data_IF_258928876475
#
_entry.id   IF_258928876475
#
_cell.length_a   1.000
_cell.length_b   1.000
_cell.length_c   1.000
_cell.angle_alpha   90.00
_cell.angle_beta   90.00
_cell.angle_gamma   90.00
#
_symmetry.space_group_name_H-M   'P 1'
#
loop_
_entity.id
_entity.type
_entity.pdbx_description
1 polymer ?
#
# COMPACT_ATOMS: atom_id res chain seq x y z
N UNK A 1 -5.92 22.63 17.62
CA UNK A 1 -6.93 21.50 17.57
C UNK A 1 -6.79 19.97 16.96
N UNK A 2 -6.84 19.08 17.63
CA UNK A 2 -7.12 17.74 17.02
C UNK A 2 -8.81 17.43 17.36
N UNK A 3 -9.49 17.13 16.19
CA UNK A 3 -10.76 16.83 16.16
C UNK A 3 -10.71 15.27 16.05
N UNK A 4 -10.65 14.36 17.21
CA UNK A 4 -11.48 12.67 17.00
C UNK A 4 -12.82 12.79 16.52
N UNK A 5 -13.42 11.49 16.55
CA UNK A 5 -14.84 11.20 16.14
C UNK A 5 -15.36 11.23 14.42
N UNK A 6 -15.12 9.56 14.43
CA UNK A 6 -16.11 8.68 14.89
C UNK A 6 -16.13 6.95 14.56
N UNK A 7 -16.01 6.11 15.23
CA UNK A 7 -16.36 4.86 14.85
C UNK A 7 -17.61 4.34 14.90
N UNK A 8 -18.55 4.71 13.62
CA UNK A 8 -19.74 4.22 12.92
C UNK A 8 -20.20 2.44 13.56
N UNK A 9 -20.70 2.05 14.95
CA UNK A 9 -21.11 1.07 15.04
C UNK A 9 -22.84 0.92 14.12
N UNK A 10 -22.79 -0.49 13.36
CA UNK A 10 -23.77 -1.55 13.18
C UNK A 10 -23.18 -3.21 12.44
N UNK A 11 -23.24 -3.57 12.89
CA UNK A 11 -24.85 -4.62 13.51
C UNK A 11 -24.33 -6.05 13.67
N UNK A 12 -25.02 -6.14 14.94
CA UNK A 12 -25.06 -8.14 15.04
C UNK A 12 -26.94 -8.19 15.05
N UNK A 13 -26.65 -9.73 14.12
CA UNK A 13 -27.70 -10.30 14.10
C UNK A 13 -27.62 -11.43 12.80
N UNK A 14 -27.15 -13.14 13.37
CA UNK A 14 -27.95 -14.04 14.23
C UNK A 14 -29.41 -14.70 13.41
N UNK A 15 -28.65 -15.92 12.51
CA UNK A 15 -29.91 -16.57 12.19
C UNK A 15 -28.89 -18.00 11.86
N UNK A 16 -28.99 -18.89 12.43
CA UNK A 16 -28.12 -20.36 12.25
C UNK A 16 -28.84 -21.09 11.79
N UNK A 17 -28.54 -22.47 11.26
CA UNK A 17 -28.63 -24.02 10.42
C UNK A 17 -29.72 -24.37 11.60
N UNK A 18 -31.68 -24.64 11.11
CA UNK A 18 -31.89 -25.29 11.56
C UNK A 18 -32.11 -27.20 11.73
N UNK A 19 -31.98 -28.15 12.57
CA UNK A 19 -32.64 -29.47 12.56
C UNK A 19 -32.42 -30.34 11.55
N UNK A 20 -32.33 -31.32 11.74
CA UNK A 20 -32.85 -32.24 12.71
C UNK A 20 -32.74 -34.06 12.34
N UNK A 21 -32.19 -34.80 13.33
CA UNK A 21 -31.85 -36.42 12.89
C UNK A 21 -32.39 -37.05 14.14
N UNK A 22 -33.59 -37.69 14.87
CA UNK A 22 -34.08 -38.32 15.47
C UNK A 22 -33.88 -39.51 15.49
N UNK A 23 -33.20 -40.15 16.63
CA UNK A 23 -33.74 -41.60 18.08
C UNK A 23 -33.00 -41.84 18.72
N UNK A 24 -32.87 -42.07 19.66
CA UNK A 24 -34.04 -42.43 20.46
C UNK A 24 -33.43 -42.73 22.37
N UNK A 25 -34.54 -42.42 23.23
CA UNK A 25 -34.55 -43.20 24.64
C UNK A 25 -33.92 -43.46 25.54
N UNK A 26 -33.41 -43.11 26.52
CA UNK A 26 -34.58 -43.15 27.66
C UNK A 26 -34.40 -42.32 28.69
N UNK A 27 -34.75 -41.05 29.27
CA UNK A 27 -35.40 -41.43 30.97
C UNK A 27 -34.46 -41.35 31.82
N UNK A 28 -34.26 -40.23 32.51
CA UNK A 28 -34.64 -40.44 34.25
C UNK A 28 -34.63 -38.81 34.39
N UNK A 29 -35.49 -38.25 35.15
CA UNK A 29 -35.79 -36.98 35.76
C UNK A 29 -35.44 -37.25 37.02
N UNK A 30 -34.93 -35.65 37.10
CA UNK A 30 -34.82 -35.58 38.43
C UNK A 30 -33.87 -34.30 38.68
N UNK A 31 -34.32 -33.29 39.70
CA UNK A 31 -35.27 -31.87 39.65
C UNK A 31 -34.28 -30.76 39.74
N UNK A 32 -34.10 -29.18 39.42
CA UNK A 32 -33.14 -28.29 39.41
C UNK A 32 -33.33 -27.26 38.70
N UNK A 33 -34.41 -26.55 38.38
CA UNK A 33 -34.39 -25.38 37.73
C UNK A 33 -33.55 -23.98 38.77
N UNK A 34 -32.10 -23.21 37.43
CA UNK A 34 -32.32 -21.85 37.48
C UNK A 34 -31.56 -21.39 36.62
N UNK A 35 -32.19 -20.46 36.03
CA UNK A 35 -32.03 -19.87 35.40
C UNK A 35 -30.98 -19.66 34.86
N UNK A 36 -30.90 -19.26 33.33
CA UNK A 36 -29.29 -18.57 33.13
C UNK A 36 -28.64 -17.32 34.08
N UNK A 37 -27.20 -17.84 34.13
CA UNK A 37 -26.02 -17.26 34.39
C UNK A 37 -25.55 -17.28 33.23
N UNK A 38 -24.96 -16.18 32.36
CA UNK A 38 -23.89 -16.08 31.85
C UNK A 38 -22.77 -16.23 32.66
N UNK A 39 -22.24 -17.40 32.46
CA UNK A 39 -20.74 -17.79 33.13
C UNK A 39 -19.65 -16.69 32.44
N UNK A 40 -19.52 -15.43 32.48
CA UNK A 40 -18.72 -14.54 32.02
C UNK A 40 -17.49 -14.92 33.10
N UNK A 41 -16.09 -14.80 32.34
CA UNK A 41 -14.83 -14.96 32.74
C UNK A 41 -14.24 -14.64 34.24
N UNK A 42 -15.41 -14.04 35.12
CA UNK A 42 -15.06 -13.67 36.43
C UNK A 42 -15.47 -14.93 37.17
N UNK A 43 -15.56 -15.91 37.11
CA UNK A 43 -15.86 -17.34 37.85
C UNK A 43 -14.90 -18.01 38.17
N UNK A 44 -14.18 -18.99 37.34
CA UNK A 44 -13.22 -19.84 37.31
C UNK A 44 -11.88 -20.05 37.56
N UNK A 45 -11.43 -19.12 38.12
CA UNK A 45 -10.50 -18.78 39.07
C UNK A 45 -9.97 -19.67 39.86
N UNK A 46 -10.43 -20.80 40.36
CA UNK A 46 -10.12 -21.95 41.35
C UNK A 46 -8.18 -22.13 41.44
N UNK A 47 -7.20 -21.16 40.61
CA UNK A 47 -6.05 -21.58 40.73
C UNK A 47 -5.34 -21.04 42.09
N UNK A 48 -4.86 -22.25 42.91
CA UNK A 48 -3.63 -21.43 43.64
C UNK A 48 -3.26 -20.25 43.48
N UNK A 49 -2.70 -19.79 44.79
CA UNK A 49 -1.97 -18.37 44.76
C UNK A 49 -0.60 -18.52 43.75
N UNK A 50 0.02 -19.51 43.49
CA UNK A 50 0.97 -20.08 43.10
C UNK A 50 0.82 -20.19 41.36
N UNK A 51 0.08 -20.90 40.61
CA UNK A 51 -0.58 -21.40 40.07
C UNK A 51 -0.73 -19.36 38.94
N UNK A 52 -1.48 -18.59 39.96
CA UNK A 52 -1.47 -16.96 39.89
C UNK A 52 -0.34 -16.30 39.19
N UNK A 53 0.54 -16.87 40.00
CA UNK A 53 1.87 -16.25 40.22
C UNK A 53 3.00 -17.02 38.60
N UNK A 54 2.85 -17.67 38.47
CA UNK A 54 3.56 -18.90 37.22
C UNK A 54 3.09 -17.94 35.93
N UNK A 55 1.15 -17.66 35.92
CA UNK A 55 0.85 -17.05 35.11
C UNK A 55 1.09 -15.79 34.15
N UNK A 56 1.62 -14.92 35.55
CA UNK A 56 1.82 -13.34 35.75
C UNK A 56 3.58 -13.35 35.09
N UNK A 57 3.82 -14.38 35.41
CA UNK A 57 5.71 -14.23 35.11
C UNK A 57 5.53 -15.12 33.77
N UNK A 58 4.63 -16.10 33.16
CA UNK A 58 4.35 -16.38 31.41
C UNK A 58 4.07 -14.99 30.76
N UNK A 59 3.24 -13.82 31.61
CA UNK A 59 2.38 -13.07 30.95
C UNK A 59 3.64 -11.90 30.66
N UNK A 60 4.56 -11.46 32.03
CA UNK A 60 5.46 -10.92 31.98
C UNK A 60 6.23 -11.14 30.97
N UNK A 61 7.12 -12.79 30.75
CA UNK A 61 7.84 -12.94 30.17
C UNK A 61 7.36 -12.90 28.52
N UNK A 62 6.14 -13.14 27.71
CA UNK A 62 5.56 -13.25 26.81
C UNK A 62 5.37 -11.15 26.39
N UNK A 63 5.59 -10.23 27.00
CA UNK A 63 5.29 -9.06 27.07
C UNK A 63 6.89 -8.50 26.83
N UNK A 64 7.85 -8.95 27.27
CA UNK A 64 9.00 -8.61 27.35
C UNK A 64 10.05 -9.20 25.88
N UNK A 65 9.51 -10.37 25.69
CA UNK A 65 9.50 -11.24 23.95
C UNK A 65 9.07 -10.18 23.03
N UNK A 66 7.48 -9.87 23.74
CA UNK A 66 7.33 -8.54 22.30
C UNK A 66 8.05 -7.65 22.04
N UNK A 67 8.03 -6.59 23.26
CA UNK A 67 9.13 -5.77 23.22
C UNK A 67 10.53 -5.82 22.22
N UNK A 68 10.84 -7.05 22.50
CA UNK A 68 12.31 -7.27 22.20
C UNK A 68 12.35 -7.47 20.92
N UNK A 69 11.30 -8.32 19.94
CA UNK A 69 11.32 -8.71 18.81
C UNK A 69 10.48 -7.06 18.35
N UNK A 70 9.51 -6.47 18.89
CA UNK A 70 9.73 -5.35 18.29
C UNK A 70 10.70 -4.40 18.18
N UNK A 71 11.34 -4.34 18.92
CA UNK A 71 13.31 -3.55 19.15
C UNK A 71 13.76 -4.14 17.26
N UNK A 72 14.34 -5.34 17.56
CA UNK A 72 14.61 -6.25 16.49
C UNK A 72 13.92 -5.62 15.40
N UNK A 73 13.34 -5.49 15.00
CA UNK A 73 11.99 -5.41 14.04
C UNK A 73 12.55 -3.63 12.92
N UNK A 74 12.49 -3.22 14.87
CA UNK A 74 12.80 -1.33 14.12
C UNK A 74 14.20 -1.16 13.96
N UNK A 75 15.39 -2.02 14.86
CA UNK A 75 16.73 -2.27 14.36
C UNK A 75 17.21 -2.53 12.68
N UNK A 76 16.33 -3.76 12.10
CA UNK A 76 16.40 -4.10 11.09
C UNK A 76 16.22 -3.42 10.02
N UNK A 77 14.61 -3.06 10.28
CA UNK A 77 14.14 -1.65 9.15
C UNK A 77 15.27 -0.44 9.17
N UNK A 78 15.70 -0.20 10.40
CA UNK A 78 16.41 1.19 10.36
C UNK A 78 17.66 0.95 9.22
N UNK A 79 18.38 -0.58 9.89
CA UNK A 79 19.41 -0.99 8.94
C UNK A 79 18.77 -1.01 6.94
N UNK A 80 18.02 -1.25 6.56
CA UNK A 80 17.56 -1.21 5.43
C UNK A 80 16.84 -0.39 4.84
N UNK A 81 16.04 0.85 5.68
CA UNK A 81 16.81 2.48 5.38
C UNK A 81 17.85 3.13 5.09
N UNK A 82 18.74 2.97 5.90
CA UNK A 82 19.84 3.10 5.66
C UNK A 82 20.50 2.47 4.26
N UNK A 83 20.46 1.49 4.38
CA UNK A 83 21.28 0.52 2.75
C UNK A 83 20.51 1.16 2.02
N UNK A 84 19.31 1.41 1.63
CA UNK A 84 18.36 1.91 0.50
C UNK A 84 18.49 3.15 -0.04
N UNK A 85 18.90 4.13 1.51
CA UNK A 85 19.76 5.61 0.99
C UNK A 85 20.85 4.97 0.48
N UNK A 86 21.63 4.51 1.06
CA UNK A 86 22.83 4.37 0.05
C UNK A 86 23.20 4.03 -1.58
N UNK A 87 22.26 3.08 -1.93
CA UNK A 87 21.91 2.74 -2.93
C UNK A 87 21.25 3.84 -3.37
N UNK A 88 20.30 4.37 -3.46
CA UNK A 88 19.61 5.34 -3.62
C UNK A 88 20.64 6.62 -3.96
N UNK A 89 21.62 7.16 -3.86
CA UNK A 89 22.89 8.11 -3.77
C UNK A 89 23.94 6.96 -5.06
N UNK A 90 24.30 5.99 -4.84
CA UNK A 90 25.16 5.26 -6.14
C UNK A 90 23.93 5.06 -7.28
N UNK A 91 22.97 4.99 -7.66
CA UNK A 91 21.98 5.04 -8.36
C UNK A 91 21.60 6.04 -8.88
N UNK A 92 22.07 7.06 -8.33
CA UNK A 92 21.85 8.91 -9.15
C UNK A 92 23.16 9.19 -9.04
N UNK A 93 24.55 8.46 -9.12
CA UNK A 93 25.85 8.84 -9.37
C UNK A 93 25.93 8.10 -10.61
N UNK A 94 25.60 6.53 -10.71
CA UNK A 94 25.56 5.23 -12.42
C UNK A 94 24.91 5.99 -13.09
N UNK A 95 24.09 6.93 -12.78
CA UNK A 95 22.74 7.60 -13.59
C UNK A 95 23.60 8.73 -14.77
N UNK A 96 24.11 9.56 -13.25
CA UNK A 96 25.00 10.72 -14.44
C UNK A 96 26.11 10.21 -15.26
N UNK A 97 26.86 9.10 -14.35
CA UNK A 97 27.80 8.26 -15.65
C UNK A 97 27.27 7.72 -16.56
N UNK A 98 26.37 7.26 -16.81
CA UNK A 98 25.50 6.85 -17.60
C UNK A 98 25.11 7.47 -18.97
N UNK A 99 24.51 9.02 -18.32
CA UNK A 99 24.31 9.92 -18.94
C UNK A 99 25.51 10.25 -19.89
N UNK A 100 26.56 10.68 -19.12
CA UNK A 100 28.14 11.10 -19.76
C UNK A 100 28.41 10.49 -20.15
N UNK A 101 28.43 8.60 -20.59
CA UNK A 101 28.77 7.75 -21.00
C UNK A 101 27.80 7.74 -23.00
N UNK A 102 26.79 7.70 -21.95
CA UNK A 102 25.67 8.06 -23.56
C UNK A 102 25.42 9.10 -24.54
N UNK A 103 26.47 10.40 -23.65
CA UNK A 103 26.60 11.64 -24.57
C UNK A 103 28.09 10.88 -25.03
N UNK A 104 28.99 10.68 -24.79
CA UNK A 104 30.12 10.36 -25.15
C UNK A 104 30.50 9.46 -26.38
N UNK A 105 29.22 8.46 -26.43
CA UNK A 105 29.07 7.33 -27.25
C UNK A 105 28.27 7.88 -29.01
N UNK A 106 27.32 8.64 -28.27
CA UNK A 106 26.28 9.10 -28.75
C UNK A 106 26.30 10.35 -29.84
N UNK A 107 27.05 11.56 -29.19
CA UNK A 107 27.11 12.48 -29.43
C UNK A 107 28.42 12.81 -29.99
N UNK A 108 29.80 11.52 -30.00
CA UNK A 108 31.16 10.95 -30.31
C UNK A 108 31.99 12.65 -29.76
N UNK A 109 33.10 12.96 -30.07
CA UNK A 109 33.97 14.04 -29.36
C UNK A 109 33.70 15.01 -29.64
N UNK A 110 33.06 15.93 -28.11
CA UNK A 110 31.95 16.53 -28.26
C UNK A 110 32.32 18.00 -29.45
N UNK A 111 31.50 18.77 -29.57
CA UNK A 111 31.43 19.80 -30.57
C UNK A 111 31.99 21.24 -31.06
N UNK A 112 33.65 20.72 -29.76
CA UNK A 112 35.13 21.57 -29.91
C UNK A 112 35.53 20.79 -31.57
N UNK A 113 35.23 19.82 -32.20
CA UNK A 113 35.47 19.45 -33.48
C UNK A 113 33.68 19.53 -34.22
N UNK A 114 33.18 20.69 -34.10
CA UNK A 114 32.14 21.24 -35.40
C UNK A 114 32.74 20.84 -36.91
N UNK A 115 31.94 20.19 -37.40
CA UNK A 115 31.79 20.00 -39.01
C UNK A 115 30.43 20.64 -39.29
N UNK A 116 29.90 21.47 -40.42
CA UNK A 116 29.20 22.12 -40.33
C UNK A 116 27.74 21.60 -40.71
N UNK A 117 26.64 22.63 -40.59
CA UNK A 117 24.97 22.38 -41.05
C UNK A 117 24.01 21.98 -40.62
N UNK A 118 23.55 22.56 -39.44
CA UNK A 118 21.98 22.53 -38.91
C UNK A 118 22.05 24.02 -38.43
N UNK A 119 20.77 24.91 -38.72
CA UNK A 119 21.38 26.14 -37.99
C UNK A 119 20.41 25.79 -36.28
N UNK A 120 21.56 25.74 -35.54
CA UNK A 120 21.31 26.09 -34.11
C UNK A 120 20.04 26.47 -33.77
N UNK A 121 19.25 27.62 -34.32
CA UNK A 121 17.88 27.77 -33.94
C UNK A 121 16.87 27.31 -34.40
N UNK A 122 17.28 26.50 -35.83
CA UNK A 122 15.51 25.95 -35.93
C UNK A 122 15.61 24.35 -35.37
N UNK A 123 16.74 23.62 -34.64
CA UNK A 123 16.56 22.72 -33.54
C UNK A 123 16.46 23.07 -32.30
N UNK A 124 16.84 23.90 -32.19
CA UNK A 124 16.10 24.63 -30.52
C UNK A 124 14.69 24.72 -30.95
N UNK A 125 14.03 25.23 -31.81
CA UNK A 125 12.74 25.64 -32.24
C UNK A 125 11.54 24.36 -32.30
N UNK A 126 12.39 23.72 -32.88
CA UNK A 126 11.65 22.12 -32.94
C UNK A 126 11.79 21.81 -31.16
N UNK A 127 12.59 21.66 -30.47
CA UNK A 127 12.87 21.37 -29.23
C UNK A 127 11.83 21.61 -28.53
N UNK A 128 11.65 23.47 -28.18
CA UNK A 128 10.62 23.69 -27.75
C UNK A 128 9.19 23.40 -28.05
N UNK A 129 9.30 23.10 -29.36
CA UNK A 129 7.78 22.89 -29.98
C UNK A 129 7.53 21.09 -29.31
N UNK A 130 8.66 20.11 -29.76
CA UNK A 130 8.09 19.24 -28.82
C UNK A 130 8.07 19.15 -27.36
N UNK A 131 8.82 19.91 -26.66
CA UNK A 131 8.29 20.29 -24.82
C UNK A 131 6.98 20.52 -24.88
N UNK A 132 6.34 22.04 -25.85
CA UNK A 132 5.07 22.08 -25.75
C UNK A 132 3.97 21.25 -25.76
N UNK A 133 3.75 20.26 -26.64
CA UNK A 133 2.99 18.81 -27.90
C UNK A 133 3.19 18.08 -26.09
N UNK A 134 4.21 18.35 -25.45
CA UNK A 134 4.29 16.89 -24.26
C UNK A 134 3.33 17.72 -23.21
N UNK A 135 3.93 18.87 -22.95
CA UNK A 135 3.51 19.48 -21.73
C UNK A 135 1.52 20.14 -22.16
N UNK A 136 1.29 20.14 -22.91
CA UNK A 136 0.01 20.06 -23.40
C UNK A 136 -0.70 18.10 -23.03
N UNK A 137 0.13 17.28 -23.92
CA UNK A 137 -0.34 16.11 -23.49
C UNK A 137 -0.77 16.05 -21.77
N UNK A 138 0.11 16.25 -20.77
CA UNK A 138 0.48 16.17 -19.45
C UNK A 138 -0.73 16.85 -18.78
N UNK A 139 -0.94 18.34 -19.63
CA UNK A 139 -2.15 18.61 -19.16
C UNK A 139 -3.50 18.61 -19.68
N UNK A 140 -3.69 17.52 -20.53
CA UNK A 140 -4.87 16.27 -21.20
C UNK A 140 -4.97 15.54 -19.80
N UNK A 141 -3.51 15.31 -19.85
CA UNK A 141 -3.62 13.41 -19.05
C UNK A 141 -4.27 14.25 -17.38
N UNK A 142 -4.21 15.14 -16.79
CA UNK A 142 -4.13 15.63 -15.73
C UNK A 142 -5.87 16.20 -15.70
N UNK A 143 -6.46 16.51 -16.87
CA UNK A 143 -7.75 17.02 -16.66
C UNK A 143 -8.65 15.49 -16.93
N UNK A 144 -8.01 14.51 -17.91
CA UNK A 144 -8.59 13.32 -17.56
C UNK A 144 -8.78 13.42 -16.10
N UNK A 145 -8.01 12.60 -15.38
CA UNK A 145 -7.87 11.62 -14.14
C UNK A 145 -8.65 12.36 -12.88
N UNK A 146 -8.94 14.28 -13.42
CA UNK A 146 -8.89 15.29 -12.53
C UNK A 146 -10.82 14.78 -12.51
N UNK A 147 -11.48 14.44 -13.61
CA UNK A 147 -13.18 13.94 -14.45
C UNK A 147 -13.25 12.88 -14.13
N UNK A 148 -12.42 11.85 -13.98
CA UNK A 148 -12.48 10.57 -13.62
C UNK A 148 -12.22 10.41 -11.83
N UNK A 149 -11.62 11.23 -11.32
CA UNK A 149 -11.95 11.50 -9.36
C UNK A 149 -13.29 11.96 -9.33
N UNK A 150 -13.62 12.92 -10.34
CA UNK A 150 -15.21 13.69 -10.26
C UNK A 150 -16.16 12.87 -10.13
N UNK A 151 -16.20 11.80 -10.97
CA UNK A 151 -17.22 11.28 -11.15
C UNK A 151 -17.66 9.73 -10.59
N UNK A 152 -17.10 9.70 -9.65
CA UNK A 152 -16.97 8.60 -8.64
C UNK A 152 -16.35 7.58 -8.78
N UNK A 153 -15.27 7.21 -9.48
CA UNK A 153 -14.57 5.87 -9.28
C UNK A 153 -14.50 4.58 -10.49
N UNK A 154 -13.52 3.80 -10.81
CA UNK A 154 -13.06 3.11 -11.82
C UNK A 154 -14.20 2.71 -12.77
N UNK A 155 -15.16 2.19 -12.86
CA UNK A 155 -16.23 1.64 -13.19
C UNK A 155 -17.24 2.70 -14.89
N UNK A 156 -16.96 3.69 -14.00
CA UNK A 156 -16.74 4.91 -15.42
C UNK A 156 -16.04 5.01 -16.31
N UNK A 157 -14.72 4.75 -16.04
CA UNK A 157 -13.22 4.83 -16.56
C UNK A 157 -13.32 3.50 -17.71
N UNK A 158 -13.53 2.46 -17.60
CA UNK A 158 -13.73 1.27 -18.80
C UNK A 158 -14.42 1.67 -19.70
N UNK A 159 -15.26 2.82 -20.09
CA UNK A 159 -15.31 3.28 -21.25
C UNK A 159 -14.35 4.74 -21.86
N UNK A 160 -14.30 5.20 -20.82
CA UNK A 160 -13.25 6.33 -21.02
C UNK A 160 -11.35 5.89 -21.55
N UNK A 161 -11.63 4.79 -21.21
CA UNK A 161 -9.95 4.32 -21.39
C UNK A 161 -9.47 4.40 -22.39
N UNK A 162 -10.56 4.38 -23.22
CA UNK A 162 -10.29 4.28 -24.95
C UNK A 162 -9.76 5.87 -25.11
N UNK A 163 -10.24 6.72 -24.56
CA UNK A 163 -9.63 8.37 -25.10
C UNK A 163 -8.19 8.56 -24.71
N UNK A 164 -7.62 7.75 -23.32
CA UNK A 164 -6.56 7.94 -23.08
C UNK A 164 -5.53 7.24 -24.13
N UNK A 165 -5.93 5.88 -24.30
CA UNK A 165 -5.07 5.39 -24.97
C UNK A 165 -4.93 5.74 -26.73
N UNK A 166 -5.90 6.38 -27.18
CA UNK A 166 -5.83 6.88 -28.35
C UNK A 166 -5.25 7.81 -28.75
N UNK A 167 -4.95 8.85 -27.20
CA UNK A 167 -3.55 9.85 -27.33
C UNK A 167 -2.59 9.29 -27.24
N UNK A 168 -2.35 8.26 -26.25
CA UNK A 168 -0.91 7.75 -26.72
C UNK A 168 -0.64 7.36 -28.21
N UNK A 169 -1.44 6.52 -28.82
CA UNK A 169 -1.46 6.21 -30.22
C UNK A 169 -1.25 6.60 -31.06
N UNK A 170 -1.41 7.97 -30.88
CA UNK A 170 -1.10 9.12 -32.02
C UNK A 170 0.21 9.15 -32.10
N UNK A 171 1.45 8.76 -31.39
CA UNK A 171 2.86 8.73 -31.78
C UNK A 171 3.26 7.57 -32.16
N UNK A 172 2.47 6.96 -32.81
CA UNK A 172 3.04 5.71 -33.98
C UNK A 172 2.88 5.64 -35.21
N UNK A 173 2.53 7.09 -36.00
CA UNK A 173 2.92 7.32 -37.05
C UNK A 173 3.72 8.72 -37.28
N UNK A 174 5.39 8.19 -38.33
CA UNK A 174 6.01 9.05 -38.33
C UNK A 174 5.88 10.71 -38.96
#
# INVERSE_FOLDING_TARGET
RWGCNGWARRGREGHGPVGGGRRGAEELAGPGGSSGQEEGWRGQSRGSPQQLAERYADLAASHSEALRQREEREWHNARLRQENARLRLENRRLRRENRCLFRQTLLGPGPDQASPAADPAEEAEALRAQLGRLQEKHRRALRHLRRCRAAGGPEASELEDGELDELLKEDEQP
#
